data_IF_531882205945
#
_entry.id   IF_531882205945
#
_cell.length_a   1.000
_cell.length_b   1.000
_cell.length_c   1.000
_cell.angle_alpha   90.00
_cell.angle_beta   90.00
_cell.angle_gamma   90.00
#
_symmetry.space_group_name_H-M   'P 1'
#
loop_
_entity.id
_entity.type
_entity.pdbx_description
1 polymer ?
#
# COMPACT_ATOMS: atom_id res chain seq x y z
N UNK A 1 10.03 -20.46 -13.57
CA UNK A 1 8.89 -19.31 -13.62
C UNK A 1 9.10 -18.94 -15.05
N UNK A 2 8.30 -18.83 -15.20
CA UNK A 2 8.34 -17.40 -16.79
C UNK A 2 7.38 -16.17 -15.80
N UNK A 3 8.25 -15.26 -16.25
CA UNK A 3 8.31 -14.20 -15.77
C UNK A 3 6.74 -13.28 -16.17
N UNK A 4 5.62 -12.73 -15.31
CA UNK A 4 4.74 -12.27 -15.35
C UNK A 4 4.70 -11.17 -16.47
N UNK A 5 4.60 -10.93 -17.59
CA UNK A 5 3.80 -9.76 -18.47
C UNK A 5 3.55 -8.85 -17.52
N UNK A 6 3.83 -7.60 -17.60
CA UNK A 6 3.32 -6.25 -17.32
C UNK A 6 3.31 -4.83 -18.51
N UNK A 7 2.42 -3.84 -17.89
CA UNK A 7 2.58 -2.44 -18.57
C UNK A 7 2.66 -1.81 -17.66
N UNK A 8 2.80 -0.29 -18.18
CA UNK A 8 2.79 1.13 -17.19
C UNK A 8 1.44 1.63 -18.01
N UNK A 9 0.94 2.44 -17.08
CA UNK A 9 0.04 3.24 -17.51
C UNK A 9 0.35 4.83 -16.46
N UNK A 10 -0.43 5.27 -17.46
CA UNK A 10 -0.22 7.18 -16.47
C UNK A 10 -2.22 7.58 -17.09
N UNK A 11 -2.42 7.54 -15.80
CA UNK A 11 -3.82 8.02 -15.76
C UNK A 11 -4.01 9.97 -15.60
N UNK A 12 -3.99 10.51 -16.27
CA UNK A 12 -4.83 12.01 -16.70
C UNK A 12 -6.05 11.97 -16.44
N UNK A 13 -6.52 13.04 -15.77
CA UNK A 13 -7.66 13.36 -15.51
C UNK A 13 -7.46 14.46 -15.20
N UNK A 14 -7.22 15.38 -16.01
CA UNK A 14 -7.10 16.78 -16.63
C UNK A 14 -8.58 17.04 -17.81
N UNK A 15 -9.46 18.34 -17.47
CA UNK A 15 -9.00 19.25 -16.43
C UNK A 15 -9.72 19.01 -14.99
N UNK A 16 -10.08 18.25 -14.81
CA UNK A 16 -11.10 18.08 -13.86
C UNK A 16 -10.66 17.86 -12.45
N UNK A 17 -8.91 16.83 -12.21
CA UNK A 17 -8.37 17.32 -11.25
C UNK A 17 -6.98 17.36 -11.85
N UNK A 18 -5.66 17.74 -10.96
CA UNK A 18 -4.60 18.40 -11.67
C UNK A 18 -4.06 17.36 -11.16
N UNK A 19 -4.33 16.37 -10.47
CA UNK A 19 -3.24 15.24 -10.01
C UNK A 19 -2.89 13.88 -11.01
N UNK A 20 -1.60 13.79 -11.60
CA UNK A 20 -1.84 12.76 -12.66
C UNK A 20 -1.59 11.52 -11.64
N UNK A 21 -1.67 10.10 -12.42
CA UNK A 21 -1.56 8.63 -11.21
C UNK A 21 -0.69 7.94 -12.33
N UNK A 22 -0.19 6.93 -11.59
CA UNK A 22 0.53 6.16 -12.77
C UNK A 22 0.22 4.21 -12.11
N UNK A 23 0.36 3.79 -12.81
CA UNK A 23 -0.12 2.18 -12.21
C UNK A 23 0.58 1.21 -13.28
N UNK A 24 1.01 0.25 -12.77
CA UNK A 24 1.27 -0.77 -13.70
C UNK A 24 0.89 -2.13 -13.37
N UNK A 25 0.04 -2.74 -14.65
CA UNK A 25 -0.86 -4.18 -14.39
C UNK A 25 0.23 -5.05 -15.09
N UNK A 26 -0.30 -6.20 -14.17
CA UNK A 26 0.65 -7.44 -14.51
C UNK A 26 -0.43 -8.47 -14.64
N UNK A 27 -0.05 -9.85 -15.59
CA UNK A 27 -0.82 -10.72 -16.11
C UNK A 27 0.23 -12.12 -16.50
N UNK A 28 -0.50 -13.74 -15.82
CA UNK A 28 0.53 -14.61 -16.66
C UNK A 28 -0.50 -14.49 -18.17
N UNK A 29 0.57 -14.56 -18.92
CA UNK A 29 0.58 -15.27 -20.50
C UNK A 29 0.02 -16.74 -20.53
N UNK A 30 0.12 -17.71 -19.43
CA UNK A 30 -0.18 -19.18 -19.89
C UNK A 30 -1.59 -19.33 -19.37
N UNK A 31 -2.30 -18.17 -19.03
CA UNK A 31 -3.97 -18.72 -18.51
C UNK A 31 -4.32 -17.16 -18.94
N UNK A 32 -5.35 -17.31 -19.45
CA UNK A 32 -6.61 -16.38 -20.04
C UNK A 32 -7.89 -16.13 -19.69
N UNK A 33 -8.24 -15.29 -18.24
CA UNK A 33 -9.09 -15.33 -17.91
C UNK A 33 -9.96 -13.38 -18.31
N UNK A 34 -9.30 -12.97 -19.72
CA UNK A 34 -10.28 -11.96 -19.99
C UNK A 34 -11.91 -11.85 -20.05
N UNK A 35 -12.40 -13.05 -20.31
CA UNK A 35 -14.02 -13.21 -19.92
C UNK A 35 -14.74 -14.08 -19.12
N UNK A 36 -13.44 -14.04 -18.01
CA UNK A 36 -13.82 -14.77 -16.86
C UNK A 36 -14.42 -14.18 -15.76
N UNK A 37 -15.85 -13.59 -15.74
CA UNK A 37 -16.55 -13.33 -14.17
C UNK A 37 -16.03 -13.15 -12.96
N UNK A 38 -15.65 -14.17 -12.72
CA UNK A 38 -15.67 -14.59 -11.30
C UNK A 38 -13.89 -14.60 -11.36
N UNK A 39 -12.92 -14.08 -12.33
CA UNK A 39 -11.64 -14.13 -12.28
C UNK A 39 -11.30 -12.44 -11.59
N UNK A 40 -10.78 -12.59 -10.38
CA UNK A 40 -10.14 -11.37 -9.56
C UNK A 40 -9.27 -10.25 -10.31
N UNK A 41 -9.61 -9.31 -10.15
CA UNK A 41 -8.92 -8.18 -10.43
C UNK A 41 -8.24 -7.77 -8.99
N UNK A 42 -6.87 -7.54 -8.87
CA UNK A 42 -6.04 -7.59 -7.57
C UNK A 42 -5.97 -5.63 -7.74
N UNK A 43 -6.47 -5.00 -6.89
CA UNK A 43 -5.42 -3.85 -6.77
C UNK A 43 -4.85 -3.60 -5.57
N UNK A 44 -3.58 -3.34 -5.67
CA UNK A 44 -2.06 -3.12 -4.80
C UNK A 44 -1.95 -1.66 -4.17
N UNK A 45 -2.30 -1.43 -3.19
CA UNK A 45 -2.26 0.26 -2.90
C UNK A 45 -0.90 0.51 -2.05
N UNK A 46 0.31 0.79 -1.89
CA UNK A 46 1.48 1.04 -1.11
C UNK A 46 1.43 2.00 -0.25
N UNK A 47 2.16 1.85 0.96
CA UNK A 47 2.38 2.76 2.14
C UNK A 47 2.91 4.53 1.74
N UNK A 48 3.09 5.04 2.84
CA UNK A 48 3.86 6.41 2.71
C UNK A 48 5.58 5.79 2.84
N UNK A 49 5.84 6.57 1.72
CA UNK A 49 7.69 6.48 1.27
C UNK A 49 7.50 5.23 0.45
N UNK A 50 6.59 4.52 0.66
CA UNK A 50 6.83 3.25 -0.73
C UNK A 50 6.41 4.10 -2.18
N UNK A 51 6.69 2.54 -3.14
CA UNK A 51 6.12 2.97 -4.45
C UNK A 51 5.57 1.72 -4.95
N UNK A 52 5.30 1.83 -6.21
CA UNK A 52 3.82 0.83 -6.83
C UNK A 52 4.96 -0.30 -7.14
N UNK A 53 6.32 -0.37 -7.58
CA UNK A 53 6.86 -1.10 -8.12
C UNK A 53 7.12 -2.47 -6.56
N UNK A 54 7.52 -1.78 -5.48
CA UNK A 54 7.93 -2.47 -4.41
C UNK A 54 7.06 -3.89 -4.16
N UNK A 55 5.70 -3.54 -4.68
CA UNK A 55 4.96 -4.90 -4.98
C UNK A 55 5.44 -6.16 -5.75
N UNK A 56 5.89 -5.97 -6.66
CA UNK A 56 6.82 -6.90 -7.58
C UNK A 56 6.93 -7.90 -6.36
N UNK A 57 7.56 -8.25 -5.88
CA UNK A 57 8.21 -9.79 -4.77
C UNK A 57 6.77 -10.04 -4.67
N UNK A 58 5.90 -9.58 -3.86
CA UNK A 58 4.72 -9.94 -3.47
C UNK A 58 4.29 -10.92 -4.55
N UNK A 59 3.93 -10.17 -6.02
CA UNK A 59 3.46 -10.70 -7.04
C UNK A 59 3.77 -11.76 -7.10
N UNK A 60 5.37 -11.73 -7.36
CA UNK A 60 6.13 -12.98 -8.00
C UNK A 60 5.62 -14.38 -7.16
N UNK A 61 6.09 -14.04 -5.91
CA UNK A 61 5.42 -15.46 -4.62
C UNK A 61 4.43 -15.52 -4.64
N UNK A 62 3.08 -14.38 -5.01
CA UNK A 62 1.80 -15.01 -5.07
C UNK A 62 1.71 -15.78 -6.27
N UNK A 63 2.28 -15.34 -7.16
CA UNK A 63 2.18 -16.42 -8.64
C UNK A 63 2.39 -17.65 -8.58
N UNK A 64 3.63 -18.21 -7.67
CA UNK A 64 3.86 -19.27 -7.59
C UNK A 64 3.77 -19.97 -6.80
N UNK A 65 3.19 -19.53 -5.75
CA UNK A 65 2.10 -20.21 -5.17
C UNK A 65 1.04 -20.50 -5.67
N UNK A 66 0.98 -19.52 -6.26
CA UNK A 66 -0.99 -20.27 -7.44
C UNK A 66 -0.45 -21.33 -8.01
N UNK A 67 0.55 -21.21 -8.90
CA UNK A 67 1.00 -22.24 -9.79
C UNK A 67 1.22 -23.82 -8.93
N UNK A 68 1.67 -23.58 -8.16
CA UNK A 68 1.83 -24.87 -7.30
C UNK A 68 0.34 -25.43 -6.71
N UNK A 69 -0.51 -25.00 -6.61
CA UNK A 69 -1.75 -25.25 -6.23
C UNK A 69 -2.68 -26.08 -7.23
N UNK A 70 -2.33 -25.71 -8.68
CA UNK A 70 -2.83 -26.21 -9.64
C UNK A 70 -4.46 -24.85 -9.50
N UNK A 71 -4.62 -25.52 -11.13
CA UNK A 71 -6.51 -24.87 -11.34
C UNK A 71 -7.66 -25.65 -10.13
N UNK A 72 -7.76 -25.76 -9.07
CA UNK A 72 -8.59 -25.45 -8.19
C UNK A 72 -8.83 -24.51 -7.88
N UNK A 73 -7.97 -23.55 -7.95
CA UNK A 73 -7.17 -22.32 -6.89
C UNK A 73 -8.08 -20.84 -7.72
N UNK A 74 -7.85 -19.88 -6.72
CA UNK A 74 -8.52 -18.66 -6.98
C UNK A 74 -7.52 -18.29 -8.23
N UNK A 75 -8.63 -17.57 -9.23
CA UNK A 75 -8.89 -17.52 -10.73
C UNK A 75 -7.95 -15.75 -10.62
N UNK A 76 -7.22 -15.64 -10.89
CA UNK A 76 -6.61 -13.96 -11.00
C UNK A 76 -6.73 -13.77 -12.41
N UNK A 77 -7.17 -12.73 -12.99
CA UNK A 77 -7.51 -12.06 -14.25
C UNK A 77 -6.18 -11.20 -14.55
N UNK A 78 -5.79 -9.99 -13.17
CA UNK A 78 -4.77 -9.44 -13.32
C UNK A 78 -4.59 -8.63 -11.96
N UNK A 79 -3.52 -8.24 -11.69
CA UNK A 79 -2.90 -7.39 -10.57
C UNK A 79 -2.34 -6.36 -11.32
N UNK A 80 -2.73 -4.92 -10.27
CA UNK A 80 -2.66 -3.43 -10.79
C UNK A 80 -1.89 -3.11 -9.49
N UNK A 81 -0.92 -2.56 -9.45
CA UNK A 81 -0.10 -1.76 -8.43
C UNK A 81 -0.01 -0.20 -8.69
N UNK A 82 -0.64 0.62 -8.05
CA UNK A 82 -1.42 1.93 -8.11
C UNK A 82 -0.28 2.69 -7.63
N UNK A 83 0.51 4.24 -7.64
CA UNK A 83 0.75 5.18 -7.02
C UNK A 83 0.06 6.19 -6.36
N UNK A 84 0.55 6.44 -5.52
CA UNK A 84 -0.18 7.94 -4.85
C UNK A 84 0.72 9.14 -5.16
N UNK A 85 -0.08 10.09 -6.27
CA UNK A 85 0.70 10.91 -6.78
C UNK A 85 1.53 11.82 -6.73
N UNK A 86 2.17 12.16 -4.91
CA UNK A 86 2.63 12.50 -4.51
C UNK A 86 4.22 11.58 -4.31
N UNK A 87 4.07 10.64 -5.11
CA UNK A 87 5.14 9.40 -4.76
C UNK A 87 5.69 8.51 -6.10
N UNK A 88 6.82 8.04 -6.01
CA UNK A 88 7.17 7.77 -7.21
C UNK A 88 7.05 8.10 -8.38
N UNK A 89 7.31 7.15 -9.96
CA UNK A 89 6.88 7.66 -11.18
C UNK A 89 5.44 9.70 -10.93
N UNK A 90 4.94 9.01 -10.09
CA UNK A 90 3.68 9.94 -10.50
C UNK A 90 4.51 11.21 -9.68
N UNK A 91 5.01 11.14 -8.84
CA UNK A 91 5.34 12.34 -8.21
C UNK A 91 6.14 13.18 -9.34
N UNK A 92 7.22 12.83 -9.98
CA UNK A 92 8.25 13.15 -11.23
C UNK A 92 7.32 13.65 -12.09
N UNK A 93 6.08 13.25 -12.54
CA UNK A 93 5.04 13.68 -13.36
C UNK A 93 4.48 14.96 -12.86
N UNK A 94 4.11 15.10 -11.44
CA UNK A 94 3.58 15.80 -10.92
C UNK A 94 4.33 17.15 -10.11
N UNK A 95 5.54 17.03 -10.28
CA UNK A 95 6.76 17.66 -9.43
C UNK A 95 6.49 19.61 -9.63
N UNK A 96 5.90 19.83 -10.70
CA UNK A 96 5.28 21.28 -10.15
C UNK A 96 3.86 21.35 -10.01
N UNK A 97 2.64 20.85 -10.27
CA UNK A 97 1.94 20.62 -9.20
C UNK A 97 1.77 20.17 -7.90
N UNK A 98 2.45 19.33 -7.68
CA UNK A 98 2.99 19.29 -5.90
C UNK A 98 3.43 20.38 -5.06
N UNK A 99 3.56 21.89 -6.10
CA UNK A 99 4.27 23.26 -5.39
C UNK A 99 2.89 23.83 -5.23
N UNK A 100 1.61 23.34 -5.65
CA UNK A 100 0.68 24.26 -5.72
C UNK A 100 0.19 23.81 -3.65
N UNK A 101 0.66 23.64 -2.92
CA UNK A 101 0.72 23.55 -1.38
C UNK A 101 1.10 22.01 -0.72
N UNK A 102 1.00 21.06 -2.02
CA UNK A 102 0.95 19.71 -1.44
C UNK A 102 1.94 19.00 -1.01
N UNK A 103 3.69 20.35 -0.88
CA UNK A 103 4.77 20.01 -0.24
C UNK A 103 4.78 20.15 1.36
N UNK A 104 3.42 21.14 1.52
CA UNK A 104 3.68 21.17 2.97
C UNK A 104 2.09 20.38 3.56
N UNK A 105 0.99 19.85 2.63
CA UNK A 105 0.45 19.37 3.24
C UNK A 105 -0.50 18.57 2.28
N UNK A 106 -0.46 17.00 2.36
CA UNK A 106 -0.77 16.06 1.32
C UNK A 106 -1.78 15.02 2.32
N UNK A 107 -3.23 15.18 2.02
CA UNK A 107 -4.20 14.65 2.17
C UNK A 107 -4.08 13.02 1.65
N UNK A 108 -4.01 11.93 2.55
CA UNK A 108 -4.57 10.37 1.89
C UNK A 108 -5.95 10.33 1.22
N UNK A 109 -6.90 11.07 1.21
CA UNK A 109 -7.97 11.57 0.30
C UNK A 109 -7.52 11.51 -0.60
N UNK A 110 -6.46 12.23 -1.32
CA UNK A 110 -5.95 12.36 -2.66
C UNK A 110 -5.97 11.12 -3.41
N UNK A 111 -5.00 10.32 -2.52
CA UNK A 111 -4.85 9.00 -2.96
C UNK A 111 -6.11 8.25 -3.25
N UNK A 112 -7.01 8.30 -2.48
CA UNK A 112 -8.01 7.44 -2.42
C UNK A 112 -9.05 8.15 -3.61
N UNK A 113 -9.11 9.55 -3.63
CA UNK A 113 -9.63 10.20 -5.29
C UNK A 113 -8.71 9.58 -6.47
N UNK A 114 -7.10 9.50 -6.14
CA UNK A 114 -6.45 9.00 -7.33
C UNK A 114 -6.91 7.76 -7.96
N UNK A 115 -7.40 6.76 -6.69
CA UNK A 115 -7.79 5.49 -7.39
C UNK A 115 -8.86 5.15 -7.81
N UNK A 116 -9.58 6.38 -7.45
CA UNK A 116 -11.13 6.05 -8.03
C UNK A 116 -11.38 6.66 -9.12
N UNK A 117 -10.27 7.43 -9.82
CA UNK A 117 -10.24 8.45 -10.95
C UNK A 117 -9.68 7.49 -11.63
N UNK A 118 -8.82 6.43 -11.46
CA UNK A 118 -8.15 5.90 -12.22
C UNK A 118 -9.12 4.54 -12.97
N UNK A 119 -9.72 3.82 -11.67
CA UNK A 119 -11.10 2.48 -12.13
C UNK A 119 -12.14 2.79 -12.21
N UNK A 120 -12.64 4.57 -12.15
CA UNK A 120 -13.99 4.44 -13.00
C UNK A 120 -13.86 4.85 -14.08
N UNK A 121 -12.79 5.10 -14.74
CA UNK A 121 -12.74 5.90 -16.36
C UNK A 121 -12.89 6.94 -16.17
N UNK A 122 -12.83 8.19 -15.55
CA UNK A 122 -12.39 9.30 -14.82
C UNK A 122 -11.27 9.64 -15.53
N UNK A 123 -10.60 9.26 -15.94
CA UNK A 123 -9.12 9.68 -16.71
C UNK A 123 -8.94 9.06 -17.81
N UNK A 124 -8.00 10.01 -18.63
CA UNK A 124 -7.34 9.23 -20.26
C UNK A 124 -5.73 8.62 -19.78
N UNK A 125 -5.72 7.39 -20.70
CA UNK A 125 -4.32 6.77 -20.91
C UNK A 125 -4.83 5.71 -20.26
N UNK A 126 -5.82 4.98 -19.55
CA UNK A 126 -5.82 3.59 -19.27
C UNK A 126 -7.29 3.13 -20.39
N UNK A 127 -6.90 1.79 -20.65
CA UNK A 127 -7.33 1.38 -22.09
C UNK A 127 -7.78 0.13 -21.83
N UNK A 128 -8.42 -0.10 -20.29
CA UNK A 128 -9.03 -1.22 -19.49
C UNK A 128 -10.44 -0.70 -18.89
N UNK A 129 -11.48 -0.88 -19.14
CA UNK A 129 -13.12 -0.71 -18.68
C UNK A 129 -12.92 -1.74 -17.20
N UNK A 130 -13.35 -1.13 -16.13
CA UNK A 130 -12.67 -2.28 -14.80
C UNK A 130 -14.68 -2.18 -14.25
N UNK A 131 -15.76 -2.04 -14.95
CA UNK A 131 -17.12 -1.65 -14.80
C UNK A 131 -17.88 -3.18 -14.61
N UNK A 132 -17.14 -4.15 -14.95
CA UNK A 132 -17.82 -5.51 -14.95
C UNK A 132 -16.61 -6.65 -14.39
N UNK A 133 -15.34 -5.74 -13.54
CA UNK A 133 -14.54 -6.69 -12.95
C UNK A 133 -14.33 -7.61 -11.44
N UNK A 134 -14.35 -8.11 -10.85
CA UNK A 134 -14.52 -8.82 -9.61
C UNK A 134 -13.03 -8.22 -8.54
N UNK A 135 -13.30 -6.62 -8.00
CA UNK A 135 -12.24 -6.19 -8.22
C UNK A 135 -11.69 -6.49 -6.46
N UNK A 136 -10.37 -7.06 -6.32
CA UNK A 136 -10.02 -6.89 -4.78
C UNK A 136 -9.16 -6.01 -4.31
N UNK A 137 -9.38 -5.04 -3.36
CA UNK A 137 -7.93 -3.89 -3.15
C UNK A 137 -7.46 -4.48 -1.68
N UNK A 138 -5.91 -4.28 -2.16
CA UNK A 138 -4.50 -4.76 -1.34
C UNK A 138 -4.14 -3.11 -0.89
N UNK A 139 -4.29 -3.12 0.21
CA UNK A 139 -3.84 -1.56 0.92
C UNK A 139 -2.99 -1.80 2.29
N UNK A 140 -1.17 -1.05 1.95
CA UNK A 140 -0.45 -0.94 3.55
C UNK A 140 -0.96 0.32 3.58
N UNK A 141 -0.54 0.52 4.72
CA UNK A 141 -0.67 1.77 5.78
C UNK A 141 -1.45 3.24 5.39
N UNK A 142 -0.94 3.75 5.00
CA UNK A 142 -1.68 4.73 3.97
C UNK A 142 -2.77 4.40 2.83
N UNK A 143 -2.05 3.43 1.94
CA UNK A 143 -2.69 2.70 0.72
C UNK A 143 -4.36 2.02 1.53
N UNK A 144 -3.89 1.58 2.72
CA UNK A 144 -5.16 1.04 3.20
C UNK A 144 -6.47 1.98 3.81
N UNK A 145 -5.70 3.34 4.10
CA UNK A 145 -6.85 4.30 4.57
C UNK A 145 -7.23 4.41 2.96
N UNK A 146 -6.38 4.82 1.89
CA UNK A 146 -7.13 5.44 0.64
C UNK A 146 -8.13 4.38 -0.12
N UNK A 147 -7.58 2.80 0.03
CA UNK A 147 -9.18 2.32 -0.48
C UNK A 147 -10.32 1.72 0.41
N UNK A 148 -9.76 2.58 1.94
CA UNK A 148 -11.23 2.49 2.99
C UNK A 148 -11.84 3.91 2.49
N UNK A 149 -11.58 4.70 2.14
CA UNK A 149 -12.12 6.22 1.91
C UNK A 149 -12.69 6.24 0.28
N UNK A 150 -11.69 5.03 -0.75
CA UNK A 150 -12.36 5.45 -1.94
C UNK A 150 -14.02 4.94 -2.06
N UNK A 151 -14.24 4.06 -1.42
CA UNK A 151 -15.92 3.64 -1.10
C UNK A 151 -16.89 4.83 -0.92
N UNK A 152 -16.03 5.62 -0.64
CA UNK A 152 -16.55 7.09 0.11
C UNK A 152 -17.26 8.25 -1.37
N UNK A 153 -17.05 8.13 -2.34
CA UNK A 153 -16.46 8.56 -3.77
C UNK A 153 -17.77 8.28 -5.02
N UNK A 154 -17.91 8.90 -5.68
CA UNK A 154 -18.99 8.66 -6.86
C UNK A 154 -18.53 8.98 -7.81
N UNK A 155 -18.63 8.29 -9.11
CA UNK A 155 -19.53 6.84 -9.17
C UNK A 155 -19.07 5.95 -8.53
N UNK A 156 -20.01 4.98 -7.51
CA UNK A 156 -19.30 4.03 -7.06
C UNK A 156 -18.56 2.75 -7.69
N UNK A 157 -17.31 2.89 -6.73
CA UNK A 157 -16.20 1.75 -6.88
C UNK A 157 -16.73 0.57 -6.40
N UNK A 158 -17.13 -0.98 -6.51
CA UNK A 158 -17.50 -1.69 -6.24
C UNK A 158 -16.29 -2.42 -5.99
N UNK A 159 -15.83 -2.64 -4.71
CA UNK A 159 -14.95 -4.30 -4.22
C UNK A 159 -15.66 -5.21 -3.95
N UNK A 160 -15.31 -5.92 -4.24
CA UNK A 160 -15.84 -7.70 -3.93
C UNK A 160 -14.97 -7.91 -2.22
N UNK A 161 -13.75 -7.64 -2.02
CA UNK A 161 -13.08 -7.68 -0.96
C UNK A 161 -12.04 -6.88 -0.43
N UNK A 162 -11.81 -6.29 0.66
CA UNK A 162 -10.39 -5.58 1.26
C UNK A 162 -9.52 -6.15 1.48
N UNK A 163 -8.25 -5.55 1.90
CA UNK A 163 -7.51 -6.63 2.48
C UNK A 163 -6.11 -5.34 2.87
N UNK A 164 -6.23 -4.96 4.24
CA UNK A 164 -5.78 -4.13 4.78
C UNK A 164 -4.77 -4.44 5.77
N UNK A 165 -3.19 -4.06 4.99
CA UNK A 165 -2.19 -4.81 6.11
C UNK A 165 -1.63 -2.88 6.51
N UNK A 166 -1.59 -3.64 7.79
CA UNK A 166 -1.15 -2.54 8.90
C UNK A 166 -1.25 -1.06 8.81
N UNK A 167 -2.74 -1.43 8.64
CA UNK A 167 -3.93 0.16 8.33
C UNK A 167 -3.27 1.03 9.43
N UNK A 168 -3.04 2.37 8.95
CA UNK A 168 -3.18 3.56 9.57
C UNK A 168 -4.17 4.52 10.25
N UNK A 169 -5.47 3.44 10.50
CA UNK A 169 -6.94 3.69 10.33
C UNK A 169 -6.93 3.73 11.87
N UNK A 170 -7.66 4.85 12.88
CA UNK A 170 -7.59 5.10 14.28
C UNK A 170 -8.15 6.18 14.36
N UNK A 171 -8.80 6.61 15.69
CA UNK A 171 -9.66 7.91 15.88
C UNK A 171 -8.76 8.73 16.49
N UNK A 172 -9.55 9.81 16.60
CA UNK A 172 -8.90 11.67 16.73
C UNK A 172 -7.94 11.26 17.86
N UNK A 173 -6.67 12.02 17.43
CA UNK A 173 -6.04 11.80 18.83
C UNK A 173 -6.22 12.65 19.60
N UNK A 174 -7.34 12.55 20.44
CA UNK A 174 -7.96 13.09 21.65
C UNK A 174 -8.68 11.76 22.54
N UNK A 175 -8.92 10.53 21.59
CA UNK A 175 -9.70 9.88 21.91
C UNK A 175 -8.57 8.23 22.21
N UNK A 176 -7.17 8.59 22.09
CA UNK A 176 -6.37 7.59 21.93
C UNK A 176 -5.49 7.83 23.60
N UNK A 177 -5.55 6.84 24.06
CA UNK A 177 -4.82 5.99 25.12
C UNK A 177 -3.87 7.33 25.75
N UNK A 178 -4.14 7.67 27.23
CA UNK A 178 -3.28 8.76 27.83
C UNK A 178 -1.86 8.38 27.46
N UNK A 179 -0.89 9.27 27.49
CA UNK A 179 0.58 8.86 26.78
C UNK A 179 0.73 8.13 25.74
N UNK A 180 -0.54 7.97 24.58
CA UNK A 180 0.00 7.29 23.32
C UNK A 180 -0.07 8.60 22.65
N UNK A 181 1.37 8.74 22.62
CA UNK A 181 1.44 10.15 22.34
C UNK A 181 1.57 10.24 20.94
N UNK A 182 0.79 11.58 20.30
CA UNK A 182 1.04 12.85 19.37
C UNK A 182 2.43 12.99 18.80
N UNK A 183 3.69 12.30 19.58
CA UNK A 183 4.97 12.22 19.38
C UNK A 183 5.43 11.05 18.24
N UNK A 184 4.20 9.92 17.87
CA UNK A 184 4.53 8.68 17.03
C UNK A 184 4.52 9.54 15.64
N UNK A 185 3.90 10.22 15.53
CA UNK A 185 3.44 10.62 14.00
C UNK A 185 3.59 11.85 13.93
N UNK A 186 4.45 12.84 15.31
CA UNK A 186 5.33 13.92 14.88
C UNK A 186 6.87 13.56 14.53
N UNK A 187 7.11 12.20 15.48
CA UNK A 187 8.09 11.76 15.05
C UNK A 187 8.34 10.52 13.44
N UNK A 188 7.29 10.25 12.88
CA UNK A 188 7.42 10.24 11.88
C UNK A 188 7.76 11.07 10.90
N UNK A 189 7.06 12.53 10.57
CA UNK A 189 7.15 13.36 10.34
C UNK A 189 8.57 13.99 10.32
N UNK A 190 9.14 14.06 11.30
CA UNK A 190 10.42 14.81 11.64
C UNK A 190 11.31 13.44 11.42
N UNK A 191 11.00 12.31 11.30
CA UNK A 191 12.07 11.34 10.71
C UNK A 191 11.96 11.72 9.27
N UNK A 192 10.95 11.65 8.29
CA UNK A 192 11.31 11.96 7.21
C UNK A 192 11.70 12.91 6.56
N UNK A 193 11.80 14.20 7.36
CA UNK A 193 12.60 15.65 7.22
C UNK A 193 14.00 15.32 7.03
N UNK A 194 14.42 14.63 8.43
CA UNK A 194 15.86 14.04 8.50
C UNK A 194 16.68 13.38 7.92
N UNK A 195 16.00 12.27 6.91
CA UNK A 195 16.88 11.09 6.48
C UNK A 195 17.64 12.07 5.04
N UNK A 196 18.69 11.53 5.14
CA UNK A 196 19.50 11.33 3.66
C UNK A 196 18.81 11.22 2.57
N UNK A 197 18.44 11.94 1.85
CA UNK A 197 18.01 11.74 0.06
C UNK A 197 19.05 12.04 -0.79
N UNK A 198 19.96 12.52 -0.85
CA UNK A 198 21.18 12.55 -1.80
C UNK A 198 22.12 11.57 -1.69
N UNK A 199 22.71 10.83 -3.06
CA UNK A 199 23.49 10.17 -3.01
C UNK A 199 24.32 10.24 -4.33
N UNK A 200 25.39 10.04 -4.35
CA UNK A 200 26.60 10.27 -5.56
C UNK A 200 26.07 9.27 -6.86
N UNK A 201 25.17 8.07 -6.98
CA UNK A 201 24.78 6.89 -7.91
C UNK A 201 23.75 6.42 -7.13
N UNK A 202 23.25 5.18 -8.00
CA UNK A 202 22.33 4.56 -7.30
C UNK A 202 22.55 3.07 -6.77
N UNK A 203 24.17 3.11 -7.32
CA UNK A 203 25.30 1.60 -6.40
C UNK A 203 25.42 2.56 -4.83
N UNK A 204 25.85 3.79 -5.02
CA UNK A 204 26.18 4.31 -3.71
C UNK A 204 24.89 3.96 -2.95
N UNK A 205 23.88 4.63 -3.45
CA UNK A 205 22.41 4.23 -2.57
C UNK A 205 22.16 3.02 -2.16
N UNK A 206 22.31 1.98 -3.11
CA UNK A 206 21.76 0.48 -2.63
C UNK A 206 23.00 0.07 -1.59
N UNK A 207 24.25 0.64 -1.47
CA UNK A 207 25.87 -0.16 -0.81
C UNK A 207 25.49 0.82 0.71
N UNK A 208 24.84 1.82 0.44
CA UNK A 208 24.83 2.87 1.80
C UNK A 208 23.67 3.14 2.51
N UNK A 209 22.04 1.82 1.85
CA UNK A 209 20.95 1.74 2.40
C UNK A 209 21.15 0.65 3.22
N UNK A 210 21.74 -0.48 2.52
CA UNK A 210 22.34 -1.93 2.82
C UNK A 210 23.28 -1.96 4.24
N UNK A 211 23.62 -1.09 4.56
CA UNK A 211 24.53 -0.97 6.07
C UNK A 211 23.29 -0.48 6.94
N UNK A 212 22.45 0.29 6.90
CA UNK A 212 21.74 0.45 7.63
C UNK A 212 20.32 -0.31 8.89
N UNK A 213 20.39 -0.54 9.43
CA UNK A 213 19.31 -1.24 10.62
C UNK A 213 18.44 -1.76 10.32
N UNK A 214 17.53 -0.67 10.01
CA UNK A 214 16.14 -0.86 9.69
C UNK A 214 15.99 -1.41 7.68
N UNK A 215 16.80 -1.08 6.75
CA UNK A 215 16.78 -1.69 5.75
C UNK A 215 17.67 -3.11 5.50
N UNK A 216 18.56 -3.71 6.66
CA UNK A 216 19.27 -4.91 6.70
C UNK A 216 17.77 -5.90 7.05
N UNK A 217 16.36 -5.50 7.95
CA UNK A 217 15.15 -6.18 7.72
C UNK A 217 14.76 -6.47 6.56
N UNK A 218 14.68 -5.40 5.35
CA UNK A 218 13.99 -5.51 4.08
C UNK A 218 14.35 -7.12 3.11
N UNK A 219 13.28 -7.21 2.90
CA UNK A 219 13.98 -8.14 1.42
C UNK A 219 14.62 -7.82 0.46
N UNK A 220 16.02 -8.27 -0.16
CA UNK A 220 16.93 -7.32 -0.62
C UNK A 220 16.71 -7.11 -1.89
N UNK A 221 15.49 -8.09 -2.83
CA UNK A 221 14.47 -7.42 -3.91
C UNK A 221 13.81 -6.39 -3.29
N UNK A 222 13.03 -6.01 -2.32
CA UNK A 222 12.48 -4.49 -2.98
C UNK A 222 13.40 -3.66 -2.15
N UNK A 223 14.62 -3.75 -1.29
CA UNK A 223 15.63 -2.48 -1.58
C UNK A 223 15.88 -2.35 -2.52
N UNK A 224 16.65 -3.40 -3.33
CA UNK A 224 16.62 -3.11 -5.03
C UNK A 224 16.30 -2.03 -5.91
N UNK A 225 14.49 -2.21 -5.81
CA UNK A 225 13.91 -2.07 -6.53
C UNK A 225 13.40 -0.45 -5.81
N UNK A 226 13.66 -0.28 -4.51
CA UNK A 226 13.33 0.94 -3.64
C UNK A 226 14.50 1.50 -4.81
N UNK A 227 15.85 1.56 -4.59
CA UNK A 227 16.76 1.98 -5.48
C UNK A 227 16.72 2.38 -6.64
N UNK A 228 16.38 1.12 -7.48
CA UNK A 228 16.11 1.62 -8.96
C UNK A 228 14.93 2.40 -9.45
N UNK A 229 13.50 2.04 -8.36
CA UNK A 229 12.60 2.46 -9.18
C UNK A 229 12.35 3.87 -8.07
N UNK A 230 12.33 3.96 -7.12
CA UNK A 230 12.33 5.11 -5.93
C UNK A 230 12.90 6.11 -6.12
N UNK A 231 14.13 6.21 -6.79
CA UNK A 231 15.58 7.10 -6.84
C UNK A 231 15.07 7.88 -8.59
N UNK A 232 15.51 9.23 -8.80
CA UNK A 232 15.67 9.96 -10.12
C UNK A 232 16.71 10.56 -9.92
N UNK A 233 17.47 10.73 -11.12
CA UNK A 233 18.77 11.82 -10.97
C UNK A 233 18.31 13.25 -10.56
N UNK A 234 19.21 13.97 -10.56
CA UNK A 234 19.66 15.24 -10.57
C UNK A 234 19.70 16.00 -11.29
N UNK A 235 19.42 17.81 -11.86
CA UNK A 235 18.65 18.28 -11.03
C UNK A 235 17.29 17.95 -10.66
N UNK A 236 16.57 18.16 -9.23
CA UNK A 236 15.19 18.21 -9.35
C UNK A 236 14.56 19.92 -8.86
N UNK A 237 13.41 20.16 -9.25
CA UNK A 237 12.54 21.06 -7.98
C UNK A 237 13.24 21.85 -7.10
N UNK A 238 13.41 20.72 -6.31
CA UNK A 238 13.94 20.63 -4.59
C UNK A 238 15.32 21.02 -4.74
N UNK A 239 16.30 20.26 -5.80
CA UNK A 239 17.49 20.99 -5.72
C UNK A 239 18.15 21.33 -7.21
N UNK A 240 18.08 22.69 -7.50
CA UNK A 240 18.27 23.44 -8.86
C UNK A 240 19.57 23.08 -8.94
N UNK A 241 20.33 23.31 -8.08
CA UNK A 241 21.83 23.70 -7.93
C UNK A 241 22.88 22.49 -7.66
N UNK A 242 22.38 20.88 -7.82
CA UNK A 242 22.42 20.00 -7.46
C UNK A 242 22.34 19.09 -8.85
N UNK A 243 23.99 19.36 -9.92
CA UNK A 243 23.89 18.65 -11.26
C UNK A 243 24.12 16.96 -11.64
N UNK A 244 25.12 16.44 -10.17
CA UNK A 244 25.33 15.12 -10.19
C UNK A 244 24.71 14.67 -9.25
N UNK A 245 24.17 13.21 -9.15
CA UNK A 245 23.82 12.28 -8.12
C UNK A 245 22.27 12.03 -8.54
N UNK A 246 21.83 11.06 -7.39
CA UNK A 246 20.42 10.44 -7.47
C UNK A 246 19.61 11.39 -6.16
N UNK A 247 18.38 11.44 -6.43
CA UNK A 247 17.24 11.83 -5.00
C UNK A 247 16.45 10.69 -4.83
N UNK A 248 15.21 11.30 -3.88
CA UNK A 248 14.25 10.67 -4.55
C UNK A 248 13.33 11.05 -4.61
N UNK A 249 12.42 10.31 -6.00
CA UNK A 249 11.63 10.83 -6.39
C UNK A 249 10.31 11.12 -5.27
N UNK A 250 9.85 10.37 -3.97
CA UNK A 250 8.79 10.87 -3.39
C UNK A 250 9.90 11.62 -2.49
N UNK A 251 10.18 13.12 -2.25
CA UNK A 251 10.94 13.87 -1.96
C UNK A 251 10.71 14.06 0.00
N UNK A 252 11.69 14.22 0.64
CA UNK A 252 11.41 14.17 1.84
C UNK A 252 10.02 15.14 2.51
N UNK A 253 9.91 16.04 1.79
CA UNK A 253 9.27 16.95 2.07
C UNK A 253 7.98 16.61 1.80
N UNK A 254 7.67 15.75 0.71
CA UNK A 254 6.40 15.29 0.14
C UNK A 254 6.14 13.75 1.09
N UNK A 255 7.12 13.07 1.32
CA UNK A 255 7.21 12.10 2.37
C UNK A 255 6.29 12.70 3.96
N UNK A 256 6.89 13.98 4.45
CA UNK A 256 6.66 14.49 5.57
C UNK A 256 4.96 15.15 5.43
N UNK A 257 4.68 15.71 4.19
CA UNK A 257 3.03 16.59 4.31
C UNK A 257 1.91 15.50 4.15
N UNK A 258 2.53 14.16 3.86
CA UNK A 258 1.78 13.23 4.30
C UNK A 258 1.43 12.88 5.44
N UNK A 259 1.97 13.39 6.53
CA UNK A 259 2.00 12.94 8.05
C UNK A 259 1.32 14.30 8.78
N UNK A 260 1.18 15.75 7.89
CA UNK A 260 1.18 16.83 8.65
C UNK A 260 -0.18 17.07 8.81
N UNK A 261 -1.25 16.45 8.86
CA UNK A 261 -2.36 15.99 9.08
C UNK A 261 -3.07 14.68 9.28
N UNK A 262 -4.08 14.64 10.15
CA UNK A 262 -5.05 12.86 10.47
C UNK A 262 -6.21 12.87 10.01
N UNK A 263 -6.60 13.81 9.29
CA UNK A 263 -8.39 14.03 8.51
C UNK A 263 -8.14 12.42 7.50
N UNK A 264 -7.70 11.93 6.50
CA UNK A 264 -7.69 10.71 6.05
C UNK A 264 -7.76 9.63 6.64
N UNK A 265 -7.13 9.66 8.70
CA UNK A 265 -6.92 8.55 8.62
C UNK A 265 -7.94 8.22 9.79
N UNK A 266 -8.58 9.45 10.37
CA UNK A 266 -9.69 9.73 11.21
C UNK A 266 -11.17 8.92 10.51
N UNK A 267 -11.31 10.24 8.81
CA UNK A 267 -12.07 9.26 8.37
C UNK A 267 -12.07 7.81 8.48
N UNK A 268 -11.05 7.85 7.71
CA UNK A 268 -11.36 6.03 7.30
C UNK A 268 -11.53 5.07 8.68
N UNK A 269 -11.42 5.40 9.51
CA UNK A 269 -11.86 4.82 10.97
C UNK A 269 -13.38 4.99 10.82
N UNK A 270 -13.91 6.17 11.03
CA UNK A 270 -14.93 6.29 11.25
C UNK A 270 -16.11 5.84 9.85
N UNK A 271 -15.68 5.16 8.62
CA UNK A 271 -16.53 4.90 7.82
C UNK A 271 -16.32 3.16 7.87
N UNK A 272 -15.34 2.74 8.22
CA UNK A 272 -15.01 1.79 8.44
C UNK A 272 -15.60 0.32 9.04
N UNK A 273 -16.39 1.12 9.93
CA UNK A 273 -18.07 0.10 10.29
C UNK A 273 -18.76 0.45 9.23
N UNK A 274 -18.95 0.61 8.96
CA UNK A 274 -20.21 0.84 7.61
C UNK A 274 -19.52 -0.07 6.61
N UNK A 275 -18.01 -0.05 5.91
CA UNK A 275 -17.62 -0.98 5.15
C UNK A 275 -17.79 -2.30 5.59
N UNK A 276 -17.16 -2.64 6.51
CA UNK A 276 -17.27 -3.78 7.13
C UNK A 276 -18.33 -5.04 7.45
N UNK A 277 -19.60 -3.38 7.22
CA UNK A 277 -20.76 -4.45 7.26
C UNK A 277 -21.82 -4.49 5.84
N UNK A 278 -20.46 -4.29 4.76
CA UNK A 278 -21.37 -4.13 3.89
C UNK A 278 -20.48 -4.89 2.44
N UNK A 279 -19.13 -5.49 3.08
CA UNK A 279 -18.71 -6.07 2.35
C UNK A 279 -17.07 -7.14 3.17
N UNK A 280 -16.55 -8.08 2.57
CA UNK A 280 -15.57 -8.76 3.73
C UNK A 280 -14.37 -7.33 3.49
N UNK A 281 -14.07 -7.37 4.99
CA UNK A 281 -12.67 -6.31 5.04
C UNK A 281 -11.40 -7.47 5.95
N UNK A 282 -10.52 -7.66 5.56
CA UNK A 282 -9.38 -8.96 6.24
C UNK A 282 -8.36 -7.45 6.67
N UNK A 283 -7.87 -7.59 7.82
CA UNK A 283 -6.83 -6.94 8.33
C UNK A 283 -5.62 -7.82 8.71
N UNK A 284 -4.56 -7.61 8.22
CA UNK A 284 -3.56 -7.81 8.84
C UNK A 284 -2.20 -7.32 9.30
N UNK A 285 -1.76 -8.12 9.97
CA UNK A 285 -0.76 -7.12 11.18
C UNK A 285 -0.02 -8.20 11.46
N UNK A 286 1.70 -7.75 11.46
CA UNK A 286 2.45 -8.67 11.82
C UNK A 286 2.46 -8.97 13.16
N UNK A 287 2.89 -10.41 13.06
CA UNK A 287 3.25 -10.60 14.61
C UNK A 287 4.10 -10.41 15.33
N UNK A 288 4.93 -9.83 14.77
CA UNK A 288 5.99 -8.93 16.16
C UNK A 288 5.24 -7.48 16.38
N UNK A 289 4.68 -7.60 17.58
CA UNK A 289 4.08 -5.84 18.08
C UNK A 289 5.11 -5.14 17.87
N UNK A 290 5.56 -4.08 17.40
CA UNK A 290 5.61 -2.34 17.66
C UNK A 290 5.16 -1.25 18.36
N UNK A 291 5.36 -0.43 18.37
CA UNK A 291 4.67 0.41 18.69
C UNK A 291 3.21 0.88 18.27
N UNK A 292 3.29 0.81 16.65
CA UNK A 292 1.77 0.74 15.68
C UNK A 292 1.03 -0.14 15.73
N UNK A 293 1.67 -1.51 16.07
CA UNK A 293 0.45 -2.25 16.47
C UNK A 293 -0.35 -2.35 17.76
N UNK A 294 0.82 -1.78 18.20
CA UNK A 294 0.36 -1.46 20.08
C UNK A 294 -0.87 -0.10 20.07
N UNK A 295 -0.54 0.59 19.43
CA UNK A 295 -1.46 1.39 19.42
C UNK A 295 -2.69 1.54 18.49
N UNK A 296 -2.51 0.41 17.28
CA UNK A 296 -3.52 0.57 16.32
C UNK A 296 -4.64 -0.53 16.47
N UNK A 297 -3.90 -1.63 16.55
CA UNK A 297 -4.65 -3.02 16.44
C UNK A 297 -5.91 -3.17 17.46
N UNK A 298 -5.80 -2.78 18.57
CA UNK A 298 -7.06 -2.67 19.30
C UNK A 298 -7.91 -1.89 19.39
N UNK A 299 -7.44 -0.74 18.30
CA UNK A 299 -9.23 0.11 18.31
C UNK A 299 -9.95 -0.75 16.83
N UNK A 300 -9.07 -1.85 16.02
CA UNK A 300 -9.63 -2.59 14.83
C UNK A 300 -9.89 -3.65 15.45
N UNK A 301 -9.69 -4.10 16.62
CA UNK A 301 -10.00 -6.01 17.42
C UNK A 301 -11.41 -4.76 18.15
N UNK A 302 -11.53 -4.23 18.40
CA UNK A 302 -12.88 -4.17 19.08
C UNK A 302 -14.37 -3.10 18.35
N UNK A 303 -13.96 -2.57 17.31
CA UNK A 303 -14.74 -2.53 15.88
C UNK A 303 -14.95 -3.93 15.63
N UNK A 304 -14.21 -4.74 15.10
CA UNK A 304 -14.25 -6.20 13.99
C UNK A 304 -15.13 -7.07 14.91
N UNK A 305 -15.00 -6.93 16.17
CA UNK A 305 -15.96 -7.98 17.36
C UNK A 305 -17.23 -7.25 17.39
N UNK A 306 -17.83 -6.49 16.79
CA UNK A 306 -19.51 -5.81 16.39
C UNK A 306 -19.85 -5.59 14.94
N UNK A 307 -18.95 -6.14 14.12
CA UNK A 307 -19.40 -5.97 12.35
C UNK A 307 -19.37 -7.55 12.06
N UNK A 308 -20.39 -7.57 10.86
CA UNK A 308 -20.34 -9.16 10.80
C UNK A 308 -19.09 -9.63 9.63
N UNK A 309 -18.47 -8.63 8.31
CA UNK A 309 -17.61 -9.10 7.68
C UNK A 309 -16.18 -8.31 7.91
N UNK A 310 -15.57 -8.31 9.50
CA UNK A 310 -14.41 -8.31 9.73
C UNK A 310 -14.06 -9.68 9.83
N UNK A 311 -12.05 -9.31 9.38
CA UNK A 311 -11.71 -10.77 9.87
C UNK A 311 -10.18 -9.95 10.04
N UNK A 312 -10.03 -10.81 11.30
CA UNK A 312 -8.45 -10.40 11.63
C UNK A 312 -7.31 -11.31 11.52
N UNK A 313 -6.21 -10.70 11.39
CA UNK A 313 -5.00 -11.89 11.04
C UNK A 313 -4.11 -11.60 11.69
N UNK A 314 -3.21 -12.10 12.48
CA UNK A 314 -1.90 -12.31 12.71
C UNK A 314 -1.15 -12.80 12.43
N UNK A 315 -0.22 -12.27 11.81
CA UNK A 315 1.17 -13.46 11.30
C UNK A 315 2.50 -13.50 12.38
N UNK A 316 2.41 -14.36 13.10
CA UNK A 316 2.94 -14.92 13.92
C UNK A 316 4.48 -15.42 13.03
N UNK A 317 5.60 -15.36 13.72
CA UNK A 317 6.83 -15.55 12.88
C UNK A 317 6.84 -16.86 13.70
N UNK A 318 6.39 -18.39 12.87
CA UNK A 318 6.45 -19.53 13.45
C UNK A 318 6.89 -20.65 11.82
N UNK A 319 7.70 -20.92 11.28
CA UNK A 319 8.15 -22.29 10.97
C UNK A 319 9.86 -22.08 11.16
N UNK A 320 10.11 -22.53 12.50
CA UNK A 320 11.24 -22.90 12.72
C UNK A 320 11.33 -23.96 14.09
N UNK A 321 10.87 -25.41 14.37
CA UNK A 321 11.56 -25.93 15.48
C UNK A 321 11.31 -25.69 16.77
N UNK A 322 10.02 -25.88 17.50
CA UNK A 322 10.12 -26.33 18.66
C UNK A 322 9.06 -26.47 19.74
N UNK A 323 8.03 -26.92 19.72
CA UNK A 323 6.86 -27.13 21.12
C UNK A 323 5.93 -26.23 20.96
N UNK A 324 4.33 -26.73 21.45
CA UNK A 324 3.53 -26.08 21.74
C UNK A 324 2.97 -25.85 23.03
N UNK A 325 3.12 -24.18 23.51
CA UNK A 325 1.55 -23.99 24.58
C UNK A 325 1.13 -22.89 24.51
N UNK A 326 0.22 -22.17 24.59
CA UNK A 326 -0.86 -21.56 24.77
C UNK A 326 -0.54 -19.94 24.11
N UNK A 327 -2.24 -19.31 24.31
CA UNK A 327 -2.89 -17.82 23.78
C UNK A 327 -2.54 -17.34 22.60
N UNK A 328 -2.79 -16.57 21.76
CA UNK A 328 -4.65 -16.52 21.92
C UNK A 328 -5.39 -16.31 20.46
N UNK A 329 -7.01 -16.82 21.11
CA UNK A 329 -7.93 -16.70 20.92
C UNK A 329 -8.10 -16.31 18.70
N UNK A 330 -8.53 -18.00 18.58
CA UNK A 330 -9.05 -17.99 16.99
C UNK A 330 -10.13 -17.52 16.88
N UNK A 331 -10.85 -16.75 16.23
CA UNK A 331 -11.95 -16.27 15.92
C UNK A 331 -11.77 -16.58 14.27
N UNK A 332 -11.76 -18.00 13.84
CA UNK A 332 -12.14 -18.69 12.25
C UNK A 332 -13.56 -19.08 12.16
N UNK A 333 -14.71 -18.21 12.02
CA UNK A 333 -15.66 -18.87 11.51
C UNK A 333 -16.26 -18.27 9.92
N UNK A 334 -15.86 -19.13 8.51
CA UNK A 334 -16.21 -18.95 7.74
C UNK A 334 -15.55 -18.51 6.74
N UNK A 335 -13.91 -19.05 6.40
CA UNK A 335 -13.65 -19.56 4.81
C UNK A 335 -12.77 -20.38 5.17
N UNK A 336 -12.85 -21.10 3.75
CA UNK A 336 -11.53 -22.34 3.59
C UNK A 336 -10.21 -22.09 4.03
N UNK A 337 -9.48 -23.08 4.63
CA UNK A 337 -8.31 -22.93 5.31
C UNK A 337 -7.18 -22.45 4.56
N UNK A 338 -7.49 -22.44 3.10
CA UNK A 338 -6.46 -22.32 1.88
C UNK A 338 -6.45 -20.70 1.81
N UNK A 339 -7.18 -19.53 2.37
CA UNK A 339 -7.05 -18.35 2.40
C UNK A 339 -6.33 -17.56 3.22
N UNK A 340 -5.88 -18.01 4.30
CA UNK A 340 -5.43 -17.53 5.57
C UNK A 340 -3.64 -17.88 5.30
N UNK A 341 -3.19 -18.86 4.33
CA UNK A 341 -1.67 -19.09 3.74
C UNK A 341 -0.91 -18.05 3.06
N UNK A 342 -2.05 -17.64 2.05
CA UNK A 342 -1.33 -16.65 1.09
C UNK A 342 -1.17 -15.27 1.80
N UNK A 343 -1.83 -15.12 2.74
CA UNK A 343 -1.46 -13.55 3.48
C UNK A 343 0.13 -13.75 4.02
N UNK A 344 0.08 -14.67 4.31
CA UNK A 344 2.00 -14.47 4.95
C UNK A 344 2.73 -14.02 4.38
N UNK A 345 2.83 -14.07 3.10
CA UNK A 345 3.96 -13.89 1.95
C UNK A 345 3.92 -12.70 1.67
N UNK A 346 2.96 -11.88 2.35
CA UNK A 346 2.66 -10.28 1.94
C UNK A 346 2.92 -9.64 3.17
N UNK A 347 3.14 -9.97 3.96
CA UNK A 347 3.53 -8.92 5.22
C UNK A 347 5.64 -9.39 5.60
N UNK A 348 5.67 -9.85 5.15
CA UNK A 348 7.34 -10.29 5.72
C UNK A 348 8.45 -9.11 4.94
N UNK A 349 7.85 -8.77 3.90
CA UNK A 349 9.08 -8.22 3.22
C UNK A 349 9.17 -6.85 2.67
N UNK A 350 7.89 -6.04 3.56
CA UNK A 350 7.91 -4.33 3.67
C UNK A 350 8.55 -3.98 4.72
N UNK A 351 8.94 -4.68 5.85
CA UNK A 351 8.96 -4.55 7.34
C UNK A 351 10.59 -3.24 7.48
N UNK A 352 9.96 -2.05 7.01
CA UNK A 352 10.92 -1.08 8.40
C UNK A 352 10.24 -0.22 8.96
N UNK A 353 10.24 -0.69 10.07
CA UNK A 353 9.77 -0.08 11.31
C UNK A 353 9.90 1.55 11.31
N UNK A 354 8.58 2.07 10.97
CA UNK A 354 8.41 3.47 10.97
C UNK A 354 9.19 4.21 12.24
#
# INVERSE_FOLDING_TARGET
MLPLASKVYVCDPRPDYPLLTTAKRYWDLTQDFSNDTDALTLILAHGTGYHKEQWEPTIEDLHGILQSYGSRTLKIREIWSIECPNHGEAAVLNEHTLNWGYDTYFDWQEYARSIHIFFTGLGKGVDVDFSGHKLVGIGHSMGACALTLVGTLSPKLIFHSLVLVEPMVYPQPDQLPHGSSIAGIKGLRDGALRRRDIWPSYEEALTTLQLRPWFQKWDPRVLRIFVKDGLRPLPTLDYPGKTDGVTLKCTKKLEAACYANVLGRVRSYNILPHLCSSLPVHFIYGGISDYLYSLIAPFHFAMCANVPYALVHEISKSISSTSPHKAGMLLTKRLPAQDIWYMHVMMWRMRGLH
#
